data_IF_690477893545
#
_entry.id   IF_690477893545
#
_cell.length_a   1.000
_cell.length_b   1.000
_cell.length_c   1.000
_cell.angle_alpha   90.00
_cell.angle_beta   90.00
_cell.angle_gamma   90.00
#
_symmetry.space_group_name_H-M   'P 1'
#
loop_
_entity.id
_entity.type
_entity.pdbx_description
1 polymer ?
#
# COMPACT_ATOMS: atom_id res chain seq x y z
N UNK A 1 12.27 -27.46 -9.93
CA UNK A 1 12.65 -26.57 -8.92
C UNK A 1 12.54 -25.15 -9.61
N UNK A 2 10.86 -24.62 -9.21
CA UNK A 2 10.90 -23.61 -10.12
C UNK A 2 9.86 -22.70 -9.52
N UNK A 3 9.34 -22.98 -7.62
CA UNK A 3 8.29 -22.13 -7.18
C UNK A 3 8.70 -20.41 -6.67
N UNK A 4 9.96 -20.55 -6.36
CA UNK A 4 10.45 -19.50 -5.88
C UNK A 4 10.43 -18.14 -6.87
N UNK A 5 10.66 -18.36 -7.52
CA UNK A 5 10.04 -17.02 -8.81
C UNK A 5 8.75 -16.48 -8.99
N UNK A 6 7.73 -17.36 -8.62
CA UNK A 6 6.39 -16.99 -9.13
C UNK A 6 6.11 -15.87 -7.71
N UNK A 7 6.12 -16.37 -6.42
CA UNK A 7 5.65 -16.19 -5.34
C UNK A 7 6.37 -15.11 -5.14
N UNK A 8 7.53 -14.47 -5.37
CA UNK A 8 8.25 -12.99 -5.68
C UNK A 8 7.67 -12.21 -6.78
N UNK A 9 7.11 -12.24 -8.01
CA UNK A 9 6.37 -11.41 -8.71
C UNK A 9 4.94 -11.79 -8.03
N UNK A 10 3.42 -12.12 -7.61
CA UNK A 10 2.70 -11.82 -6.91
C UNK A 10 2.88 -10.94 -5.69
N UNK A 11 3.88 -10.93 -4.92
CA UNK A 11 3.85 -10.26 -3.56
C UNK A 11 4.17 -9.01 -4.06
N UNK A 12 5.43 -8.56 -4.81
CA UNK A 12 5.48 -7.44 -5.70
C UNK A 12 4.48 -6.37 -6.69
N UNK A 13 3.34 -7.75 -6.85
CA UNK A 13 2.18 -6.80 -7.08
C UNK A 13 1.55 -6.67 -6.24
N UNK A 14 0.96 -7.43 -5.14
CA UNK A 14 0.43 -7.00 -4.26
C UNK A 14 0.79 -5.83 -3.60
N UNK A 15 1.77 -5.54 -3.39
CA UNK A 15 2.44 -4.34 -2.84
C UNK A 15 2.17 -2.96 -3.63
N UNK A 16 2.25 -3.44 -4.87
CA UNK A 16 2.06 -1.93 -5.86
C UNK A 16 0.95 -1.51 -5.92
N UNK A 17 -0.44 -2.96 -5.80
CA UNK A 17 -1.91 -2.63 -5.50
C UNK A 17 -1.87 -1.67 -4.20
N UNK A 18 -1.37 -2.43 -3.34
CA UNK A 18 -1.85 -1.65 -2.10
C UNK A 18 -1.16 -0.17 -1.83
N UNK A 19 -0.18 0.24 -2.60
CA UNK A 19 0.45 1.40 -3.03
C UNK A 19 -0.38 2.37 -3.51
N UNK A 20 -1.56 2.02 -4.19
CA UNK A 20 -2.24 3.31 -4.85
C UNK A 20 -2.83 4.17 -4.25
N UNK A 21 -2.58 5.42 -4.42
CA UNK A 21 -2.84 6.89 -3.57
C UNK A 21 -4.20 6.59 -3.17
N UNK A 22 -5.09 6.41 -4.22
CA UNK A 22 -6.57 6.33 -4.15
C UNK A 22 -7.39 5.44 -2.71
N UNK A 23 -6.51 4.43 -2.86
CA UNK A 23 -6.55 2.70 -1.92
C UNK A 23 -6.05 3.21 -0.53
N UNK A 24 -4.84 3.78 0.11
CA UNK A 24 -4.56 4.39 0.75
C UNK A 24 -5.42 5.48 1.13
N UNK A 25 -5.94 6.51 0.69
CA UNK A 25 -6.59 7.01 1.17
C UNK A 25 -7.98 6.84 1.39
N UNK A 26 -8.30 6.18 0.75
CA UNK A 26 -9.92 5.74 1.28
C UNK A 26 -9.81 4.55 2.74
N UNK A 27 -8.57 3.77 2.56
CA UNK A 27 -8.53 3.13 3.74
C UNK A 27 -8.52 3.76 4.79
N UNK A 28 -7.42 4.37 4.88
CA UNK A 28 -7.10 5.41 6.32
C UNK A 28 -7.62 6.37 6.57
N UNK A 29 -8.73 7.29 5.40
CA UNK A 29 -10.37 7.93 6.02
C UNK A 29 -11.15 7.18 6.62
N UNK A 30 -11.58 5.81 6.08
CA UNK A 30 -12.60 4.92 7.54
C UNK A 30 -11.89 4.68 7.86
N UNK A 31 -10.33 4.34 8.42
CA UNK A 31 -10.24 3.81 9.70
C UNK A 31 -9.87 5.47 10.65
N UNK A 32 -9.74 6.77 10.53
CA UNK A 32 -9.84 7.18 11.00
C UNK A 32 -11.09 7.90 11.27
N UNK A 33 -12.08 8.37 10.64
CA UNK A 33 -13.11 9.04 10.64
C UNK A 33 -14.54 7.89 10.38
N UNK A 34 -14.20 6.51 10.52
CA UNK A 34 -15.55 5.92 11.07
C UNK A 34 -16.14 5.43 9.10
N UNK A 35 -17.22 4.94 9.42
CA UNK A 35 -18.17 4.49 8.04
C UNK A 35 -18.06 5.64 7.30
N UNK A 36 -17.85 5.24 6.31
CA UNK A 36 -18.26 6.35 5.53
C UNK A 36 -19.66 6.41 4.62
N UNK A 37 -20.46 6.99 4.31
CA UNK A 37 -21.74 7.30 3.82
C UNK A 37 -22.05 7.24 1.79
N UNK A 38 -22.27 5.76 1.45
CA UNK A 38 -22.17 5.71 -0.16
C UNK A 38 -22.92 7.03 -0.44
N UNK A 39 -23.70 7.87 -0.47
CA UNK A 39 -24.10 8.88 -0.97
C UNK A 39 -23.15 9.96 -1.70
N UNK A 40 -23.21 10.35 -2.64
CA UNK A 40 -22.28 11.28 -3.69
C UNK A 40 -21.57 12.01 -3.01
N UNK A 41 -22.91 13.11 -2.30
CA UNK A 41 -22.20 14.37 -1.76
C UNK A 41 -21.11 13.88 -0.47
N UNK A 42 -21.65 12.79 0.03
CA UNK A 42 -20.71 12.41 1.38
C UNK A 42 -19.06 12.01 0.97
N UNK A 43 -19.54 11.55 0.02
CA UNK A 43 -18.00 10.58 -0.31
C UNK A 43 -16.90 11.79 -1.50
N UNK A 44 -17.83 12.44 -1.86
CA UNK A 44 -16.98 13.60 -2.07
C UNK A 44 -16.51 14.92 -1.25
N UNK A 45 -17.03 14.64 0.09
CA UNK A 45 -16.58 15.54 0.90
C UNK A 45 -15.71 15.31 1.59
N UNK A 46 -15.33 14.10 2.04
CA UNK A 46 -14.80 13.61 1.95
C UNK A 46 -13.16 12.96 1.57
N UNK A 47 -13.46 12.64 0.23
CA UNK A 47 -12.30 12.71 -0.70
C UNK A 47 -12.59 14.13 -1.82
N UNK A 48 -12.32 15.38 -1.33
CA UNK A 48 -12.45 16.44 -2.30
C UNK A 48 -11.44 16.39 -3.38
N UNK A 49 -9.79 15.69 -2.77
CA UNK A 49 -9.01 15.83 -4.14
C UNK A 49 -9.14 14.34 -5.15
N UNK A 50 -9.86 13.50 -5.04
CA UNK A 50 -10.39 12.29 -5.64
C UNK A 50 -11.39 12.42 -7.10
N UNK A 51 -11.26 12.43 -8.07
CA UNK A 51 -12.74 12.37 -8.89
C UNK A 51 -13.42 11.21 -8.86
N UNK A 52 -14.54 11.17 -8.81
CA UNK A 52 -15.67 10.88 -8.93
C UNK A 52 -15.14 9.00 -9.70
N UNK A 53 -14.63 9.03 -10.33
CA UNK A 53 -14.41 8.10 -11.03
C UNK A 53 -12.90 7.35 -9.87
N UNK A 54 -12.26 7.89 -9.61
CA UNK A 54 -10.81 7.63 -9.21
C UNK A 54 -11.47 6.75 -7.52
N UNK A 55 -12.45 7.74 -6.87
CA UNK A 55 -13.48 7.10 -5.82
C UNK A 55 -13.66 5.54 -6.11
N UNK A 56 -14.20 5.61 -7.26
CA UNK A 56 -15.11 4.10 -7.44
C UNK A 56 -14.52 3.57 -7.71
N UNK A 57 -13.04 3.31 -8.38
CA UNK A 57 -12.08 2.20 -9.11
C UNK A 57 -11.40 2.11 -7.57
N UNK A 58 -11.54 2.89 -6.28
CA UNK A 58 -10.69 2.66 -5.13
C UNK A 58 -11.28 1.88 -4.12
N UNK A 59 -12.70 2.26 -4.42
CA UNK A 59 -14.44 0.94 -3.71
C UNK A 59 -14.44 0.14 -3.77
N UNK A 60 -13.95 -0.23 -5.68
CA UNK A 60 -14.32 -1.33 -6.24
C UNK A 60 -12.99 -2.58 -5.88
N UNK A 61 -11.73 -2.01 -6.01
CA UNK A 61 -10.81 -3.03 -5.93
C UNK A 61 -10.73 -2.70 -4.17
N UNK A 62 -10.93 -1.95 -3.12
CA UNK A 62 -11.06 -2.51 -2.27
C UNK A 62 -12.08 -3.34 -1.33
N UNK A 63 -13.01 -3.74 -2.05
CA UNK A 63 -14.27 -4.79 -2.05
C UNK A 63 -13.52 -5.99 -2.58
N UNK A 64 -13.46 -5.97 -3.57
CA UNK A 64 -12.37 -6.73 -4.46
C UNK A 64 -11.22 -7.89 -3.68
N UNK A 65 -10.61 -6.60 -3.04
CA UNK A 65 -9.18 -6.95 -1.95
C UNK A 65 -9.83 -7.10 -0.94
N UNK A 66 -11.24 -7.59 -0.85
CA UNK A 66 -11.82 -7.77 0.75
C UNK A 66 -11.80 -7.08 1.69
N UNK A 67 -11.43 -5.65 1.80
CA UNK A 67 -10.59 -4.44 2.69
C UNK A 67 -11.88 -4.05 3.38
N UNK A 68 -12.89 -3.90 2.40
CA UNK A 68 -14.12 -2.84 2.49
C UNK A 68 -15.42 -3.65 2.26
N UNK A 69 -16.61 -3.57 3.05
CA UNK A 69 -18.06 -4.08 2.48
C UNK A 69 -18.77 -2.87 2.97
N UNK A 70 -19.81 -3.36 2.16
CA UNK A 70 -21.21 -2.42 2.40
C UNK A 70 -22.22 -2.95 3.36
N UNK A 71 -22.17 -1.74 4.37
CA UNK A 71 -23.70 -1.99 5.38
C UNK A 71 -24.48 -2.20 4.22
N UNK A 72 -25.21 -3.42 4.41
CA UNK A 72 -26.53 -3.18 3.50
C UNK A 72 -27.96 -2.78 4.65
N UNK A 73 -27.66 -2.80 6.65
CA UNK A 73 -28.82 -2.58 6.79
C UNK A 73 -28.97 -1.23 7.55
N UNK A 74 -27.87 -0.64 7.29
CA UNK A 74 -27.42 0.49 7.71
C UNK A 74 -27.41 2.15 6.84
N UNK A 75 -28.36 2.35 5.70
CA UNK A 75 -28.42 3.62 4.97
C UNK A 75 -27.16 3.13 3.83
N UNK A 76 -26.28 2.06 3.36
CA UNK A 76 -25.19 1.87 2.96
C UNK A 76 -24.10 2.80 3.00
N UNK A 77 -23.15 2.00 3.85
CA UNK A 77 -21.80 2.68 4.30
C UNK A 77 -20.68 1.86 3.69
N UNK A 78 -20.09 2.14 4.01
CA UNK A 78 -18.46 1.47 3.51
C UNK A 78 -17.69 1.31 5.15
N UNK A 79 -17.55 0.09 5.50
CA UNK A 79 -16.52 -0.49 6.41
C UNK A 79 -15.63 -1.04 6.51
N UNK A 80 -14.65 -0.97 7.00
CA UNK A 80 -13.26 -2.36 7.25
C UNK A 80 -13.89 -3.13 7.39
N UNK A 81 -13.05 -4.10 6.76
CA UNK A 81 -13.16 -5.45 7.38
C UNK A 81 -11.82 -5.30 8.13
N UNK A 82 -11.88 -6.25 8.85
CA UNK A 82 -11.21 -7.06 9.91
C UNK A 82 -9.08 -6.66 8.92
N UNK A 83 -9.21 -7.64 8.12
CA UNK A 83 -7.99 -7.39 7.20
C UNK A 83 -7.61 -5.81 6.48
N UNK A 84 -8.91 -4.72 6.31
CA UNK A 84 -8.50 -4.03 6.26
C UNK A 84 -8.15 -2.70 7.20
N UNK A 85 -8.24 -3.03 8.26
CA UNK A 85 -8.22 -2.79 9.43
C UNK A 85 -6.40 -2.56 10.24
N UNK A 86 -6.23 -4.02 10.00
CA UNK A 86 -4.38 -4.36 10.06
C UNK A 86 -3.90 -3.66 9.04
N UNK A 87 -4.62 -3.52 7.75
CA UNK A 87 -3.76 -2.52 6.84
C UNK A 87 -3.29 -1.14 7.08
N UNK A 88 -4.52 -0.56 7.47
CA UNK A 88 -4.64 0.58 7.89
C UNK A 88 -3.36 1.08 8.73
N UNK A 89 -3.30 0.03 9.81
CA UNK A 89 -2.05 0.00 11.18
C UNK A 89 -0.78 -0.22 10.04
N UNK A 90 -0.76 -0.77 9.34
CA UNK A 90 0.54 -1.12 8.23
C UNK A 90 0.97 0.30 7.82
N UNK A 91 -0.12 0.88 7.03
CA UNK A 91 -0.04 2.57 6.27
C UNK A 91 0.53 3.07 7.77
N UNK A 92 -0.23 3.44 8.74
CA UNK A 92 -0.10 4.01 9.91
C UNK A 92 2.06 3.90 10.08
N UNK A 93 1.91 2.78 10.25
CA UNK A 93 3.41 2.40 10.71
C UNK A 93 4.98 2.83 9.29
N UNK A 94 4.07 2.87 8.64
CA UNK A 94 5.11 3.11 7.37
C UNK A 94 4.55 4.69 7.28
N UNK A 95 3.87 5.38 7.33
CA UNK A 95 3.70 6.58 7.27
C UNK A 95 4.88 7.32 8.49
N UNK A 96 4.79 6.62 9.84
CA UNK A 96 5.68 7.27 11.09
C UNK A 96 6.69 7.11 10.72
N UNK A 97 7.21 5.95 9.89
CA UNK A 97 8.86 5.86 9.84
C UNK A 97 9.18 6.71 8.80
N UNK A 98 8.37 6.88 7.64
CA UNK A 98 8.77 7.72 6.75
C UNK A 98 8.78 9.36 7.50
N UNK A 99 7.88 9.79 8.01
CA UNK A 99 8.08 11.28 8.37
C UNK A 99 9.10 11.42 9.71
N UNK A 100 9.28 10.16 10.49
CA UNK A 100 10.67 10.12 11.26
C UNK A 100 12.10 10.50 10.08
N UNK A 101 11.84 9.80 9.26
CA UNK A 101 13.07 9.88 8.80
C UNK A 101 13.61 11.10 7.39
N UNK A 102 11.94 11.60 7.05
CA UNK A 102 11.74 12.74 6.32
C UNK A 102 11.87 12.02 4.60
N UNK A 103 11.42 10.95 4.77
CA UNK A 103 11.26 10.33 3.52
C UNK A 103 9.82 10.25 2.58
N UNK A 104 9.37 10.70 1.28
CA UNK A 104 10.56 10.62 0.44
C UNK A 104 10.97 12.45 0.70
N UNK A 105 10.37 13.04 1.14
CA UNK A 105 10.63 14.61 1.74
C UNK A 105 10.21 14.96 3.07
N UNK A 106 10.67 15.87 3.76
CA UNK A 106 10.14 16.54 5.14
C UNK A 106 8.68 16.98 4.81
N UNK A 107 8.36 17.66 3.47
CA UNK A 107 6.86 18.41 3.53
C UNK A 107 5.87 16.90 2.76
N UNK A 108 6.58 15.86 2.67
CA UNK A 108 4.92 15.01 1.75
C UNK A 108 4.18 14.55 2.90
N UNK A 109 2.90 14.93 2.30
CA UNK A 109 1.73 14.21 2.91
C UNK A 109 1.81 12.44 3.50
N UNK A 110 0.70 11.92 4.33
CA UNK A 110 0.74 10.60 4.54
C UNK A 110 0.41 9.96 3.43
N UNK A 111 -0.26 10.11 2.00
CA UNK A 111 -0.62 9.23 0.97
C UNK A 111 0.86 8.92 0.10
N UNK A 112 1.85 10.35 0.21
CA UNK A 112 2.73 10.56 -0.33
C UNK A 112 3.42 9.21 0.36
N UNK A 113 4.11 9.41 1.40
CA UNK A 113 4.53 8.62 2.39
C UNK A 113 4.29 7.38 2.79
N UNK A 114 3.40 6.94 2.90
CA UNK A 114 3.08 5.46 2.44
C UNK A 114 3.25 5.03 1.04
N UNK A 115 2.59 5.55 0.03
CA UNK A 115 3.17 5.22 -1.09
C UNK A 115 4.33 5.08 -1.33
N UNK A 116 5.24 5.73 -1.22
CA UNK A 116 6.85 5.63 -1.46
C UNK A 116 7.21 4.59 -0.44
N UNK A 117 7.08 4.62 0.75
CA UNK A 117 7.03 3.34 1.74
C UNK A 117 7.35 2.14 1.92
N UNK A 118 6.16 1.65 1.00
CA UNK A 118 5.41 0.42 0.52
C UNK A 118 6.66 -0.26 -0.41
N UNK A 119 7.36 0.44 -0.99
CA UNK A 119 7.57 -0.41 -2.47
C UNK A 119 9.56 -0.87 -1.57
N UNK A 120 9.69 0.18 -0.74
CA UNK A 120 10.71 0.04 0.43
C UNK A 120 10.59 -1.56 1.19
N UNK A 121 9.62 -1.72 1.75
CA UNK A 121 9.36 -2.70 2.78
C UNK A 121 9.05 -4.25 1.86
N UNK A 122 8.81 -4.22 0.83
CA UNK A 122 8.46 -5.39 -0.35
C UNK A 122 9.89 -5.69 -0.89
N UNK A 123 11.14 -4.73 -0.53
CA UNK A 123 12.19 -5.29 -0.94
C UNK A 123 13.21 -6.60 -0.07
N UNK A 124 14.10 -7.76 -0.74
CA UNK A 124 14.36 -8.47 0.05
C UNK A 124 15.56 -7.65 0.91
N UNK A 125 15.07 -8.07 2.48
CA UNK A 125 15.89 -7.19 3.24
C UNK A 125 17.39 -8.08 3.43
N UNK A 126 17.83 -8.94 2.16
CA UNK A 126 19.01 -9.67 2.43
C UNK A 126 19.45 -8.60 1.12
N UNK A 127 19.12 -8.30 0.02
CA UNK A 127 19.70 -7.64 -0.92
C UNK A 127 19.76 -6.14 -0.75
N UNK A 128 19.10 -5.47 0.30
CA UNK A 128 19.31 -4.04 0.93
C UNK A 128 20.43 -4.26 1.75
N UNK A 129 20.71 -4.99 2.81
CA UNK A 129 21.70 -5.16 3.46
C UNK A 129 22.80 -5.52 2.52
N UNK A 130 23.34 -6.48 1.63
CA UNK A 130 24.31 -6.48 0.34
C UNK A 130 24.98 -4.92 -0.37
N UNK A 131 23.65 -4.86 -0.70
CA UNK A 131 23.73 -2.64 -1.02
C UNK A 131 24.51 -1.71 -0.12
N UNK A 132 23.89 -2.42 0.78
CA UNK A 132 24.38 -1.26 1.97
C UNK A 132 25.53 -1.32 2.18
N UNK A 133 26.24 -2.78 2.09
CA UNK A 133 27.61 -3.46 2.58
C UNK A 133 28.84 -2.87 1.37
N UNK A 134 28.52 -3.27 0.15
CA UNK A 134 29.27 -2.76 -1.06
C UNK A 134 29.71 -1.38 -1.25
N UNK A 135 28.06 -0.27 -0.57
CA UNK A 135 28.89 1.34 -1.02
C UNK A 135 29.71 1.55 0.54
N UNK A 136 30.86 1.96 -0.14
CA UNK A 136 32.11 2.84 0.74
C UNK A 136 31.54 4.51 1.87
N UNK A 137 30.11 3.90 1.97
CA UNK A 137 29.23 5.18 2.53
C UNK A 137 28.27 4.79 2.90
N UNK A 138 27.86 4.16 3.22
CA UNK A 138 26.67 3.64 3.91
C UNK A 138 25.47 3.52 3.53
N UNK A 139 25.05 4.09 2.59
CA UNK A 139 23.64 4.42 2.44
C UNK A 139 22.65 3.74 1.09
N UNK A 140 21.69 3.27 1.21
CA UNK A 140 20.78 2.46 0.46
C UNK A 140 20.25 3.68 -0.36
N UNK A 141 21.10 3.13 -2.03
CA UNK A 141 20.48 4.25 -2.91
C UNK A 141 18.85 3.22 -3.67
N UNK A 142 18.20 4.91 -3.44
CA UNK A 142 16.58 4.26 -4.18
C UNK A 142 16.81 4.68 -5.98
N UNK A 143 15.69 3.71 -6.24
CA UNK A 143 15.45 4.23 -7.64
C UNK A 143 14.87 5.54 -7.63
N UNK A 144 15.29 6.70 -8.72
CA UNK A 144 15.43 8.56 -8.22
C UNK A 144 16.77 8.96 -7.64
N UNK A 145 18.08 8.31 -6.83
CA UNK A 145 18.78 9.08 -7.01
C UNK A 145 18.81 9.01 -5.03
N UNK A 146 17.82 8.91 -4.29
CA UNK A 146 18.01 9.53 -2.64
C UNK A 146 18.75 7.94 -2.34
N UNK A 147 19.45 8.56 -1.04
CA UNK A 147 20.40 7.47 -0.53
C UNK A 147 19.52 7.46 0.87
N UNK A 148 19.23 6.35 1.57
CA UNK A 148 18.20 6.26 2.90
C UNK A 148 19.93 6.24 3.52
N UNK A 149 19.85 6.56 4.91
CA UNK A 149 20.88 6.55 5.90
C UNK A 149 20.61 5.36 6.87
N UNK A 150 21.91 4.69 7.02
CA UNK A 150 22.13 3.21 7.76
C UNK A 150 20.96 2.71 9.04
N UNK A 151 20.72 4.28 9.16
CA UNK A 151 19.64 4.77 10.68
C UNK A 151 18.47 4.51 10.22
N UNK A 152 18.17 4.62 9.00
CA UNK A 152 16.73 5.14 8.53
C UNK A 152 16.82 2.82 7.94
N UNK A 153 17.14 2.91 7.20
CA UNK A 153 17.61 1.55 6.95
C UNK A 153 17.68 0.46 7.49
N UNK A 154 17.59 0.44 8.91
CA UNK A 154 17.81 -0.48 10.00
C UNK A 154 16.46 -0.18 10.69
N UNK A 155 16.13 0.81 10.46
CA UNK A 155 14.46 0.94 11.09
C UNK A 155 13.45 0.44 10.57
N UNK A 156 13.84 -0.18 9.09
CA UNK A 156 12.71 -0.58 8.26
C UNK A 156 11.96 -1.70 8.70
N UNK A 157 13.00 -2.42 9.54
CA UNK A 157 13.04 -3.96 10.11
C UNK A 157 11.11 -4.04 11.05
N UNK A 158 10.85 -3.09 11.57
CA UNK A 158 9.58 -3.06 12.27
C UNK A 158 8.37 -2.56 11.18
N UNK A 159 8.59 -1.61 10.57
CA UNK A 159 7.72 -1.47 9.02
C UNK A 159 7.79 -2.77 8.26
N UNK A 160 8.17 -3.31 7.70
CA UNK A 160 8.54 -4.34 7.13
C UNK A 160 7.91 -6.03 7.47
N UNK A 161 8.43 -5.99 9.05
CA UNK A 161 7.62 -7.21 9.60
C UNK A 161 5.75 -6.99 9.76
N UNK A 162 5.43 -5.75 9.87
CA UNK A 162 4.10 -5.44 9.90
C UNK A 162 3.61 -5.60 8.51
N UNK A 163 4.22 -5.21 7.29
CA UNK A 163 3.51 -5.50 5.92
C UNK A 163 3.49 -6.76 5.72
N UNK A 164 4.98 -7.57 6.23
CA UNK A 164 4.64 -9.35 6.06
C UNK A 164 4.02 -10.24 6.52
N UNK A 165 3.82 -9.89 8.04
CA UNK A 165 2.52 -10.25 9.04
C UNK A 165 1.25 -10.24 7.96
N UNK A 166 1.01 -9.08 7.70
CA UNK A 166 -0.68 -8.92 6.92
C UNK A 166 -0.50 -9.44 6.16
N UNK A 167 0.67 -9.39 4.98
CA UNK A 167 0.99 -10.56 3.50
C UNK A 167 0.44 -11.67 3.98
N UNK A 168 0.85 -12.14 5.35
CA UNK A 168 1.03 -13.77 5.73
C UNK A 168 -0.47 -13.93 5.67
N UNK A 169 -0.80 -13.55 7.07
CA UNK A 169 -2.06 -13.64 7.39
C UNK A 169 -3.78 -13.26 6.24
N UNK A 170 -3.41 -12.54 4.65
CA UNK A 170 -3.59 -12.49 3.58
C UNK A 170 -3.74 -12.93 2.79
N UNK A 171 -3.09 -14.26 2.41
CA UNK A 171 -2.54 -15.07 1.63
C UNK A 171 -3.67 -15.67 0.30
N UNK A 172 -4.52 -15.58 0.44
CA UNK A 172 -5.45 -15.46 -0.31
C UNK A 172 -5.63 -14.05 -1.04
N UNK A 173 -6.19 -13.02 0.07
CA UNK A 173 -6.07 -11.67 -1.22
C UNK A 173 -4.66 -11.31 -2.07
N UNK A 174 -3.47 -12.15 -1.59
CA UNK A 174 -3.01 -11.42 -2.19
C UNK A 174 -2.67 -12.00 -4.15
N UNK A 175 -3.47 -13.15 -4.02
CA UNK A 175 -3.19 -13.48 -5.16
C UNK A 175 -4.73 -13.34 -6.14
N UNK A 176 -5.56 -12.98 -5.58
CA UNK A 176 -6.65 -12.28 -5.90
C UNK A 176 -6.18 -10.68 -6.76
N UNK A 177 -5.34 -10.08 -5.90
CA UNK A 177 -4.43 -9.05 -6.58
C UNK A 177 -3.58 -9.11 -7.24
N UNK A 178 -2.75 -10.22 -7.42
CA UNK A 178 -1.95 -10.49 -8.40
C UNK A 178 -2.65 -10.70 -9.63
N UNK A 179 -3.91 -11.36 -9.67
CA UNK A 179 -4.72 -11.86 -11.29
C UNK A 179 -5.60 -10.28 -11.54
N UNK A 180 -6.04 -9.50 -10.21
CA UNK A 180 -6.44 -8.22 -10.92
C UNK A 180 -5.27 -7.30 -11.19
N UNK A 181 -4.41 -7.36 -11.63
CA UNK A 181 -2.89 -6.52 -11.65
C UNK A 181 -2.67 -7.09 -12.94
N UNK A 182 -2.79 -8.34 -13.12
CA UNK A 182 -2.35 -8.57 -14.64
C UNK A 182 -3.27 -8.45 -15.72
N UNK A 183 -4.86 -8.66 -15.35
CA UNK A 183 -5.68 -8.80 -15.93
C UNK A 183 -5.69 -7.29 -16.75
N UNK A 184 -5.65 -6.02 -16.04
CA UNK A 184 -5.82 -4.67 -16.07
C UNK A 184 -4.44 -3.90 -17.21
N UNK A 185 -3.13 -4.71 -16.87
CA UNK A 185 -2.03 -4.66 -17.71
C UNK A 185 -2.52 -4.94 -19.24
N UNK A 186 -2.85 -6.37 -19.29
CA UNK A 186 -3.45 -7.46 -20.54
C UNK A 186 -4.51 -5.88 -21.54
N UNK A 187 -5.03 -5.84 -20.77
CA UNK A 187 -6.48 -5.01 -21.26
C UNK A 187 -5.75 -3.52 -21.77
N UNK A 188 -4.64 -3.08 -21.27
CA UNK A 188 -4.23 -2.16 -21.93
C UNK A 188 -3.19 -1.88 -23.10
N UNK A 189 -2.48 -2.86 -23.26
CA UNK A 189 -1.94 -3.38 -23.56
C UNK A 189 -2.92 -3.64 -25.32
N UNK A 190 -4.05 -4.09 -24.96
CA UNK A 190 -4.78 -4.78 -26.33
C UNK A 190 -5.96 -3.04 -26.57
N UNK A 191 -5.51 -2.21 -25.99
CA UNK A 191 -6.03 -1.10 -26.62
C UNK A 191 -5.38 0.05 -27.19
N UNK A 192 -3.65 -0.63 -27.48
CA UNK A 192 -3.09 0.28 -28.01
C UNK A 192 -2.66 -0.01 -28.81
#
# INVERSE_FOLDING_TARGET
MTRHSTDGLGHRQAIRALALPALIRLVSEIADNGPINRRRGSLQAAFGNLTANQLGHAIDRARDFGLVYGDEHERVRYRLTDSGEDLADVYDTAARWARTHQFPAATSDFVTRVQHTLPLLGQDPALARDVARVGTSGGLLLPGGAVLSPQATSALDGPQAALTAWLQANVSLQHDMALHTARTADEMETAA
#
